data_IF_025891444036
#
_entry.id   IF_025891444036
#
_cell.length_a   1.000
_cell.length_b   1.000
_cell.length_c   1.000
_cell.angle_alpha   90.00
_cell.angle_beta   90.00
_cell.angle_gamma   90.00
#
_symmetry.space_group_name_H-M   'P 1'
#
loop_
_entity.id
_entity.type
_entity.pdbx_description
1 polymer ?
#
# COMPACT_ATOMS: atom_id res chain seq x y z
N UNK A 1 7.39 -10.32 8.93
CA UNK A 1 8.03 -9.62 7.28
C UNK A 1 6.82 -10.19 6.94
N UNK A 2 6.20 -9.51 6.05
CA UNK A 2 4.78 -9.45 5.58
C UNK A 2 4.74 -8.93 3.73
N UNK A 3 4.16 -10.39 3.18
CA UNK A 3 4.43 -10.25 1.46
C UNK A 3 2.68 -10.22 1.35
N UNK A 4 2.63 -9.71 0.04
CA UNK A 4 1.68 -9.08 -0.83
C UNK A 4 2.06 -9.38 -2.07
N UNK A 5 1.23 -9.99 -2.98
CA UNK A 5 1.02 -10.32 -4.72
C UNK A 5 0.54 -9.14 -5.24
N UNK A 6 0.80 -8.08 -6.05
CA UNK A 6 0.48 -7.27 -6.47
C UNK A 6 -0.83 -7.25 -7.78
N UNK A 7 -1.50 -6.22 -8.32
CA UNK A 7 -2.31 -6.65 -9.11
C UNK A 7 -1.69 -7.01 -10.27
N UNK A 8 -0.33 -7.23 -10.37
CA UNK A 8 0.36 -7.46 -11.83
C UNK A 8 0.93 -9.03 -11.84
N UNK A 9 1.15 -9.34 -10.19
CA UNK A 9 1.61 -10.85 -10.10
C UNK A 9 2.89 -10.52 -8.84
N UNK A 10 3.22 -9.19 -9.07
CA UNK A 10 4.82 -8.78 -8.26
C UNK A 10 4.55 -9.09 -6.87
N UNK A 11 5.39 -9.07 -6.25
CA UNK A 11 5.87 -9.73 -4.98
C UNK A 11 6.29 -8.67 -4.44
N UNK A 12 5.81 -7.96 -3.28
CA UNK A 12 6.54 -6.72 -2.77
C UNK A 12 5.78 -7.77 -0.96
N UNK A 13 7.26 -6.84 -0.29
CA UNK A 13 7.58 -7.36 1.08
C UNK A 13 8.08 -6.17 1.83
N UNK A 14 7.86 -6.39 2.94
CA UNK A 14 8.21 -5.44 4.42
C UNK A 14 7.87 -5.92 5.74
N UNK A 15 8.44 -4.80 6.34
CA UNK A 15 8.76 -5.45 8.03
C UNK A 15 7.63 -5.02 8.77
N UNK A 16 6.50 -4.34 8.15
CA UNK A 16 5.36 -3.81 8.85
C UNK A 16 4.13 -4.13 7.77
N UNK A 17 3.03 -3.86 8.34
CA UNK A 17 2.00 -3.58 7.34
C UNK A 17 1.30 -2.07 6.97
N UNK A 18 1.94 -1.24 7.14
CA UNK A 18 1.94 0.10 7.27
C UNK A 18 2.98 0.40 5.86
N UNK A 19 3.98 -0.10 6.23
CA UNK A 19 5.26 -0.45 5.46
C UNK A 19 4.66 -1.27 4.12
N UNK A 20 4.00 -2.10 4.18
CA UNK A 20 3.36 -2.97 2.84
C UNK A 20 2.42 -2.34 2.24
N UNK A 21 1.22 -1.32 2.86
CA UNK A 21 0.46 -0.59 1.88
C UNK A 21 1.12 0.53 1.41
N UNK A 22 2.09 0.98 2.05
CA UNK A 22 2.95 2.51 1.47
C UNK A 22 3.22 1.96 0.69
N UNK A 23 4.23 0.78 0.58
CA UNK A 23 5.00 -0.06 -1.04
C UNK A 23 3.74 0.11 -1.79
N UNK A 24 2.79 -0.54 -1.66
CA UNK A 24 1.64 -0.96 -2.76
C UNK A 24 1.06 0.29 -3.30
N UNK A 25 1.24 1.12 -2.18
CA UNK A 25 0.03 2.50 -3.19
C UNK A 25 1.46 3.46 -3.46
N UNK A 26 2.32 2.70 -3.48
CA UNK A 26 3.51 3.90 -4.61
C UNK A 26 4.06 2.61 -5.94
N UNK A 27 3.38 1.41 -5.68
CA UNK A 27 3.41 0.30 -6.59
C UNK A 27 2.51 0.47 -7.69
N UNK A 28 1.03 1.21 -7.15
CA UNK A 28 -0.15 1.30 -7.95
C UNK A 28 -0.48 2.58 -8.73
N UNK A 29 -0.09 3.49 -7.88
CA UNK A 29 -0.49 4.94 -8.06
C UNK A 29 1.06 5.64 -8.28
N UNK A 30 1.78 5.01 -8.11
CA UNK A 30 3.31 5.53 -8.58
C UNK A 30 4.19 6.36 -7.48
N UNK A 31 5.64 6.51 -7.56
CA UNK A 31 5.81 7.56 -5.95
C UNK A 31 5.37 8.65 -6.51
N UNK A 32 4.76 9.25 -5.27
CA UNK A 32 4.63 10.34 -5.00
C UNK A 32 2.82 10.53 -5.15
N UNK A 33 2.30 9.78 -5.67
CA UNK A 33 0.94 9.56 -5.20
C UNK A 33 0.16 10.57 -3.83
N UNK A 34 1.07 10.95 -3.07
CA UNK A 34 0.58 11.65 -1.86
C UNK A 34 0.94 13.16 -2.27
N UNK A 35 1.47 13.50 -3.16
CA UNK A 35 1.83 14.85 -3.94
C UNK A 35 1.00 15.66 -4.40
N UNK A 36 0.13 16.44 -3.52
CA UNK A 36 -0.64 17.60 -3.88
C UNK A 36 -2.02 17.09 -3.63
N UNK A 37 -2.24 15.73 -2.80
CA UNK A 37 -3.92 15.68 -2.27
C UNK A 37 -3.94 15.81 -0.64
N UNK A 38 -4.90 16.03 -0.35
CA UNK A 38 -5.14 16.28 0.98
C UNK A 38 -4.73 15.32 1.76
N UNK A 39 -4.56 15.67 3.07
CA UNK A 39 -4.19 14.88 3.70
C UNK A 39 -5.34 13.66 4.56
N UNK A 40 -6.72 14.33 4.29
CA UNK A 40 -7.77 13.12 4.24
C UNK A 40 -8.04 12.19 3.29
N UNK A 41 -7.48 13.18 1.83
CA UNK A 41 -7.36 11.80 0.81
C UNK A 41 -6.43 10.69 1.01
N UNK A 42 -4.72 11.17 1.58
CA UNK A 42 -4.27 10.06 1.74
C UNK A 42 -4.54 9.59 2.97
N UNK A 43 -4.87 9.73 3.86
CA UNK A 43 -5.53 8.76 5.01
C UNK A 43 -6.65 8.09 4.32
N UNK A 44 -7.42 7.79 3.37
CA UNK A 44 -8.71 7.19 2.84
C UNK A 44 -8.07 6.29 2.33
N UNK A 45 -6.94 6.83 0.87
CA UNK A 45 -6.30 5.67 -0.38
C UNK A 45 -5.04 4.62 1.02
N UNK A 46 -4.82 5.21 2.16
CA UNK A 46 -3.69 4.59 2.71
C UNK A 46 -4.48 3.09 3.17
N UNK A 47 -5.64 3.88 4.04
CA UNK A 47 -6.14 3.14 4.45
C UNK A 47 -7.06 1.71 4.11
N UNK A 48 -7.37 2.06 2.72
CA UNK A 48 -8.14 0.55 1.34
C UNK A 48 -6.87 -0.31 1.47
N UNK A 49 -5.29 0.78 1.55
CA UNK A 49 -4.60 -0.17 1.40
C UNK A 49 -3.74 -1.27 2.27
N UNK A 50 -4.34 -0.74 3.58
CA UNK A 50 -4.18 -1.04 5.02
C UNK A 50 -4.80 -2.29 5.14
N UNK A 51 -6.40 -1.84 4.69
CA UNK A 51 -7.35 -3.01 4.64
C UNK A 51 -6.76 -3.94 3.98
N UNK A 52 -6.45 -3.97 2.77
CA UNK A 52 -6.32 -5.13 1.55
C UNK A 52 -4.67 -5.80 2.44
N UNK A 53 -3.74 -5.37 2.75
CA UNK A 53 -2.64 -5.80 3.34
C UNK A 53 -3.16 -6.93 4.68
N UNK A 54 -4.02 -6.56 5.28
CA UNK A 54 -4.87 -7.34 6.57
C UNK A 54 -5.45 -8.74 5.80
N UNK A 55 -6.13 -8.14 4.83
CA UNK A 55 -6.68 -9.75 4.77
C UNK A 55 -5.93 -10.56 3.52
N UNK A 56 -4.87 -9.75 2.89
CA UNK A 56 -4.03 -11.17 1.86
C UNK A 56 -2.74 -10.88 2.39
N UNK A 57 -2.18 -10.33 3.35
CA UNK A 57 -0.64 -10.69 3.42
C UNK A 57 -0.46 -11.89 4.05
N UNK A 58 0.55 -12.76 3.97
CA UNK A 58 0.89 -13.96 4.14
C UNK A 58 2.24 -14.09 5.47
#
# INVERSE_FOLDING_TARGET
MNTITATDGTQLSAETDVLLASKLADYEQGKGWDEGISPFDQHTILGEYLEYVGEFSS
#
